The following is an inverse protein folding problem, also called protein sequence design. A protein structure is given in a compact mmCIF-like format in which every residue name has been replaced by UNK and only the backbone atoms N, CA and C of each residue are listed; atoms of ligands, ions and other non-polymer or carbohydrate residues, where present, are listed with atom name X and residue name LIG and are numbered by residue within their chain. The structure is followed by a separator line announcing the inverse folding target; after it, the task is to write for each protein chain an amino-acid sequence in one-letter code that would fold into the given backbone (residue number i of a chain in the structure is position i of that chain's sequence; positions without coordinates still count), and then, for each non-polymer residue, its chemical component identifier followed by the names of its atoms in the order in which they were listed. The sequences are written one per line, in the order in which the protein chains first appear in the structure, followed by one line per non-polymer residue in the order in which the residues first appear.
data_IF_503080368889
#
_entry.id   IF_503080368889
#
_cell.length_a   1.000
_cell.length_b   1.000
_cell.length_c   1.000
_cell.angle_alpha   90.00
_cell.angle_beta   90.00
_cell.angle_gamma   90.00
#
_symmetry.space_group_name_H-M   'P 1'
#
loop_
_entity.id
_entity.type
_entity.pdbx_description
1 polymer ?
#
# COMPACT_ATOMS: atom_id res chain seq x y z
N UNK A 1 5.45 -6.26 -5.89
CA UNK A 1 5.82 -4.71 -5.49
C UNK A 1 6.40 -4.51 -4.34
N UNK A 2 8.12 -3.74 -4.95
CA UNK A 2 9.08 -3.67 -3.83
C UNK A 2 8.38 -2.19 -3.21
N UNK A 3 8.94 -2.14 -1.31
CA UNK A 3 8.18 -1.07 -0.39
C UNK A 3 9.05 0.04 -0.87
N UNK A 4 10.66 -0.15 -1.54
CA UNK A 4 11.11 1.59 -2.45
C UNK A 4 9.86 1.81 -3.21
N UNK A 5 9.46 1.23 -3.72
CA UNK A 5 8.42 1.72 -5.21
C UNK A 5 7.14 2.96 -4.36
N UNK A 6 6.58 1.85 -3.40
CA UNK A 6 5.50 2.82 -2.17
C UNK A 6 6.32 4.01 -1.70
N UNK A 7 7.29 3.57 -0.96
CA UNK A 7 8.04 5.15 -0.34
C UNK A 7 8.06 6.28 -1.59
N UNK A 8 8.52 6.01 -2.86
CA UNK A 8 8.60 7.13 -3.80
C UNK A 8 7.27 7.30 -4.30
N UNK A 9 6.39 6.28 -4.49
CA UNK A 9 5.22 6.43 -5.11
C UNK A 9 3.63 7.33 -4.48
N UNK A 10 3.61 8.65 -4.88
CA UNK A 10 2.20 9.59 -4.45
C UNK A 10 1.13 9.88 -5.65
N UNK A 11 0.14 9.51 -5.16
CA UNK A 11 -1.17 9.85 -6.13
C UNK A 11 -1.18 10.82 -6.89
N UNK A 12 -0.71 11.37 -8.18
CA UNK A 12 -0.83 12.57 -8.86
C UNK A 12 -2.37 12.23 -9.59
N UNK A 13 -3.15 12.86 -9.12
CA UNK A 13 -4.57 12.79 -9.71
C UNK A 13 -5.00 14.37 -10.06
N UNK A 14 -6.25 14.60 -10.68
CA UNK A 14 -6.55 15.78 -10.81
C UNK A 14 -7.35 16.51 -9.50
N UNK A 15 -7.23 17.19 -8.68
CA UNK A 15 -8.32 17.22 -7.47
C UNK A 15 -7.26 16.24 -6.02
N UNK A 16 -6.48 15.56 -6.60
CA UNK A 16 -6.04 15.55 -5.03
C UNK A 16 -4.27 15.89 -4.74
N UNK A 17 -4.09 16.53 -4.22
CA UNK A 17 -3.48 17.47 -3.98
C UNK A 17 -2.52 18.08 -2.28
N UNK A 18 -3.84 17.21 -1.78
CA UNK A 18 -3.00 17.66 -0.15
C UNK A 18 -2.99 15.92 -0.13
N UNK A 19 -1.91 15.10 1.14
CA UNK A 19 -1.83 14.09 1.61
C UNK A 19 -1.78 12.64 0.84
N UNK A 20 -1.42 12.95 -0.71
CA UNK A 20 -1.46 12.14 -1.79
C UNK A 20 -0.17 11.33 -2.12
N UNK A 21 0.26 11.33 -0.41
CA UNK A 21 1.50 10.32 -0.16
C UNK A 21 1.45 10.24 1.90
N UNK A 22 2.00 9.23 2.11
CA UNK A 22 2.08 8.03 1.95
C UNK A 22 0.85 6.87 1.74
N UNK A 23 0.65 6.43 0.71
CA UNK A 23 -0.59 5.61 0.04
C UNK A 23 -1.02 4.13 1.10
N UNK A 24 -1.77 4.12 1.98
CA UNK A 24 -2.10 2.89 2.90
C UNK A 24 -2.48 1.73 2.14
N UNK A 25 -1.66 0.60 3.13
CA UNK A 25 -1.97 -0.85 2.18
C UNK A 25 -3.32 -1.27 2.45
N UNK A 26 -4.12 -1.95 2.16
CA UNK A 26 -5.07 -2.43 2.31
C UNK A 26 -5.20 -4.28 2.03
N UNK A 27 -5.60 -5.44 2.37
CA UNK A 27 -5.40 -6.22 2.48
C UNK A 27 -4.02 -7.04 1.81
N UNK A 28 -3.21 -5.97 2.16
CA UNK A 28 -1.55 -6.71 1.70
C UNK A 28 -0.81 -7.31 2.95
N UNK A 29 -1.37 -7.77 4.29
CA UNK A 29 -1.10 -8.14 5.04
C UNK A 29 -0.77 -9.79 5.24
N UNK A 30 0.07 -10.52 4.75
CA UNK A 30 -0.02 -11.88 4.89
C UNK A 30 0.34 -12.16 3.22
N UNK A 31 0.16 -11.16 2.58
CA UNK A 31 0.12 -10.96 0.75
C UNK A 31 1.55 -11.28 0.44
N UNK A 32 2.86 -11.37 1.05
CA UNK A 32 3.99 -10.63 0.77
C UNK A 32 5.33 -12.56 0.53
N UNK A 33 6.00 -12.00 -0.16
CA UNK A 33 7.28 -12.83 -0.58
C UNK A 33 8.61 -11.78 -0.40
N UNK A 34 9.18 -13.12 0.07
CA UNK A 34 10.86 -12.25 0.01
C UNK A 34 11.58 -12.86 -1.36
N UNK A 35 11.99 -11.79 -1.68
CA UNK A 35 13.16 -12.51 -3.02
C UNK A 35 14.14 -11.75 -2.68
N UNK A 36 15.21 -12.96 -2.33
CA UNK A 36 16.39 -12.51 -2.15
C UNK A 36 17.23 -12.16 -3.12
N UNK A 37 18.06 -10.62 -2.66
CA UNK A 37 18.54 -10.38 -3.92
C UNK A 37 20.64 -9.85 -3.53
N UNK A 38 21.07 -9.25 -3.85
CA UNK A 38 22.50 -9.26 -4.14
C UNK A 38 22.52 -7.73 -3.62
N UNK A 39 22.92 -7.72 -2.25
CA UNK A 39 23.10 -6.57 -1.29
C UNK A 39 23.81 -5.53 -2.19
N UNK A 40 23.44 -4.21 -2.24
CA UNK A 40 24.06 -3.02 -3.24
C UNK A 40 24.47 -2.05 -2.38
N UNK A 41 25.49 -1.82 -1.26
CA UNK A 41 25.18 -0.71 -0.13
C UNK A 41 25.12 0.73 -0.93
N UNK A 42 25.59 0.71 -2.04
CA UNK A 42 25.95 2.00 -2.73
C UNK A 42 24.03 2.48 -2.82
N UNK A 43 23.70 1.64 -3.45
CA UNK A 43 22.35 1.66 -3.71
C UNK A 43 21.60 2.17 -2.83
N UNK A 44 21.85 1.44 -1.84
CA UNK A 44 20.92 2.20 -0.25
C UNK A 44 21.19 3.16 0.01
N UNK A 45 22.14 3.32 0.28
CA UNK A 45 23.07 5.03 0.86
C UNK A 45 22.42 5.75 -0.42
N UNK A 46 22.24 5.93 -1.75
CA UNK A 46 21.84 6.76 -2.57
C UNK A 46 20.90 7.20 -2.63
N UNK A 47 20.22 6.26 -2.23
CA UNK A 47 18.06 6.13 -2.08
C UNK A 47 17.68 6.90 -0.37
N UNK A 48 18.57 6.43 0.67
CA UNK A 48 18.42 6.83 2.08
C UNK A 48 18.03 8.15 1.80
N UNK A 49 18.48 9.75 1.14
CA UNK A 49 18.10 10.74 1.56
C UNK A 49 16.51 11.31 0.80
N UNK A 50 16.39 10.28 -0.09
CA UNK A 50 14.77 10.32 -0.63
C UNK A 50 13.73 10.00 0.23
N UNK A 51 14.19 8.70 1.08
CA UNK A 51 13.11 8.31 1.70
C UNK A 51 12.42 9.07 2.74
N UNK A 52 11.30 8.96 2.86
CA UNK A 52 10.48 8.98 3.76
C UNK A 52 10.33 7.83 4.58
N UNK A 53 11.35 8.19 6.13
CA UNK A 53 11.65 6.93 7.10
C UNK A 53 10.42 7.07 7.93
N UNK A 54 9.69 7.61 8.06
CA UNK A 54 8.00 6.97 8.95
C UNK A 54 7.39 6.48 8.06
N UNK A 55 7.06 6.82 6.56
CA UNK A 55 6.18 6.40 6.19
C UNK A 55 7.05 4.80 5.80
N UNK A 56 8.36 4.64 5.29
CA UNK A 56 8.42 3.20 5.53
C UNK A 56 8.23 2.26 6.92
N UNK A 57 8.32 2.72 7.80
CA UNK A 57 8.18 1.95 8.93
C UNK A 57 6.62 1.72 8.98
N UNK A 58 5.80 2.34 8.85
CA UNK A 58 4.53 2.44 8.79
C UNK A 58 3.91 1.17 7.88
N UNK A 59 4.72 1.27 6.20
CA UNK A 59 4.90 0.76 5.29
C UNK A 59 4.98 -0.75 5.83
N UNK A 60 6.45 -0.89 6.46
CA UNK A 60 7.36 -2.41 6.85
C UNK A 60 6.20 -2.93 7.85
N UNK A 61 5.61 -2.18 9.00
CA UNK A 61 4.61 -2.66 9.59
C UNK A 61 3.65 -3.18 9.36
N UNK A 62 2.69 -2.62 8.20
CA UNK A 62 1.71 -3.06 7.45
C UNK A 62 1.89 -4.39 6.95
N UNK A 63 2.86 -4.46 6.51
CA UNK A 63 3.60 -5.99 5.67
C UNK A 63 3.69 -7.01 7.20
N UNK A 64 4.07 -7.09 8.22
CA UNK A 64 4.06 -7.28 9.23
C UNK A 64 5.75 -8.00 9.40
N UNK A 65 6.76 -6.27 8.78
CA UNK A 65 8.30 -6.21 9.32
C UNK A 65 8.32 -4.98 10.12
N UNK A 66 8.99 -5.55 11.25
CA UNK A 66 9.29 -4.29 12.35
C UNK A 66 10.62 -4.49 12.41
N UNK A 67 11.65 -4.67 11.68
CA UNK A 67 13.35 -4.72 11.30
C UNK A 67 13.75 -2.98 11.63
N UNK A 68 13.31 -2.39 11.26
CA UNK A 68 13.60 -0.97 10.86
C UNK A 68 13.45 -0.16 12.30
N UNK A 69 14.60 0.72 12.86
CA UNK A 69 13.90 1.65 14.09
C UNK A 69 13.11 2.51 13.58
N UNK A 70 12.50 2.80 14.73
CA UNK A 70 11.34 3.89 14.47
C UNK A 70 11.38 5.23 14.49
N UNK A 71 13.07 5.48 14.52
CA UNK A 71 13.59 6.85 14.11
C UNK A 71 15.06 6.58 12.69
N UNK A 72 14.82 7.30 12.17
CA UNK A 72 16.29 7.19 11.32
C UNK A 72 17.52 7.23 12.08
N UNK A 73 18.22 6.89 11.96
CA UNK A 73 19.73 6.77 12.63
C UNK A 73 20.57 7.85 12.15
N UNK A 74 21.34 8.23 12.84
CA UNK A 74 22.03 9.53 12.28
C UNK A 74 23.13 8.95 12.15
N UNK A 75 23.69 7.89 11.68
CA UNK A 75 24.51 6.88 11.25
C UNK A 75 24.09 5.91 10.28
N UNK A 76 24.79 5.69 9.12
CA UNK A 76 24.55 4.82 8.12
C UNK A 76 25.75 4.02 8.48
N UNK A 77 25.21 2.61 9.20
CA UNK A 77 26.15 1.41 9.47
C UNK A 77 26.00 0.21 8.50
N UNK A 78 26.67 -1.01 8.30
CA UNK A 78 26.55 -2.10 7.50
C UNK A 78 25.55 -2.77 7.99
N UNK A 79 25.16 -2.53 9.26
CA UNK A 79 24.25 -3.49 9.53
C UNK A 79 22.49 -2.30 9.24
N UNK A 80 22.43 -1.40 9.28
CA UNK A 80 21.33 -0.75 8.92
C UNK A 80 20.89 -0.62 7.59
N UNK A 81 22.40 -0.50 6.64
CA UNK A 81 22.50 -0.90 5.06
C UNK A 81 21.79 -2.39 4.89
N UNK A 82 21.79 -3.44 5.81
CA UNK A 82 21.60 -4.80 5.16
C UNK A 82 19.74 -5.04 5.74
N UNK A 83 19.31 -3.93 6.92
CA UNK A 83 18.57 -4.40 7.22
C UNK A 83 17.62 -3.30 6.13
N UNK A 84 17.91 -2.17 5.37
CA UNK A 84 17.49 -1.34 4.78
C UNK A 84 17.00 -2.31 2.95
N UNK A 85 18.15 -2.61 2.89
CA UNK A 85 18.08 -3.52 1.39
C UNK A 85 16.88 -4.72 1.74
N UNK A 86 16.92 -5.69 2.84
CA UNK A 86 16.21 -6.27 2.65
C UNK A 86 14.40 -5.92 2.85
N UNK A 87 14.32 -4.64 3.62
CA UNK A 87 12.88 -4.26 3.58
C UNK A 87 12.95 -3.49 2.17
N UNK A 88 13.84 -2.72 1.80
CA UNK A 88 13.12 -2.42 0.65
C UNK A 88 13.08 -2.79 -0.54
N UNK A 89 14.22 -3.75 -0.60
CA UNK A 89 14.58 -4.45 -2.16
C UNK A 89 14.01 -6.05 -1.98
N UNK A 90 13.64 -6.50 -1.06
CA UNK A 90 13.25 -8.23 -0.41
C UNK A 90 12.36 -8.17 -0.42
N UNK A 91 11.57 -7.47 0.45
CA UNK A 91 9.95 -7.23 0.84
C UNK A 91 9.31 -7.41 -0.64
N UNK A 92 8.35 -8.15 -1.03
CA UNK A 92 7.81 -8.08 -2.45
C UNK A 92 6.01 -8.22 -1.69
N UNK A 93 5.31 -7.50 -1.74
CA UNK A 93 3.84 -7.68 -1.73
C UNK A 93 3.53 -7.97 -3.01
N UNK A 94 2.74 -9.27 -3.24
CA UNK A 94 2.58 -9.92 -4.34
C UNK A 94 0.74 -9.47 -4.59
N UNK A 95 0.33 -9.26 -3.33
CA UNK A 95 -1.65 -8.85 -3.57
C UNK A 95 -1.96 -7.93 -2.78
N UNK A 96 -3.15 -7.23 -2.84
CA UNK A 96 -3.57 -6.29 -2.12
C UNK A 96 -4.31 -5.13 -2.90
N UNK A 97 -3.93 -3.88 -1.87
CA UNK A 97 -4.19 -2.44 -2.51
C UNK A 97 -3.97 -1.58 -1.58
N UNK A 98 -3.19 -0.52 -2.54
CA UNK A 98 -2.80 1.11 -1.88
C UNK A 98 -4.39 1.72 -2.05
N UNK A 99 -4.50 2.79 -1.02
CA UNK A 99 -5.18 3.70 -1.22
C UNK A 99 -5.04 4.86 -0.72
N UNK A 100 -5.21 5.88 -1.20
CA UNK A 100 -4.61 7.23 -0.85
C UNK A 100 -5.75 7.69 -0.05
N UNK A 101 -5.04 8.65 0.93
CA UNK A 101 -5.62 9.17 2.42
C UNK A 101 -6.45 10.51 1.79
N UNK A 102 -6.64 11.18 0.77
CA UNK A 102 -7.11 12.24 0.08
C UNK A 102 -8.02 12.14 -0.43
N UNK A 103 -8.13 11.30 -1.67
CA UNK A 103 -9.00 10.82 -2.75
C UNK A 103 -9.61 9.56 -2.89
N UNK A 104 -9.56 8.74 -1.74
CA UNK A 104 -9.78 7.67 -1.43
C UNK A 104 -9.47 6.65 -2.48
N UNK A 105 -9.08 6.98 -3.56
CA UNK A 105 -8.47 6.19 -5.02
C UNK A 105 -8.03 4.98 -4.34
N UNK A 106 -8.21 3.69 -4.74
CA UNK A 106 -8.02 2.12 -4.76
C UNK A 106 -6.71 2.04 -5.95
N UNK A 107 -5.77 1.66 -5.63
CA UNK A 107 -4.67 1.12 -6.55
C UNK A 107 -4.59 -0.09 -6.12
N UNK A 108 -5.53 -1.10 -7.14
CA UNK A 108 -4.83 -2.19 -6.42
C UNK A 108 -3.62 -3.18 -6.68
N UNK A 109 -2.99 -4.09 -6.06
CA UNK A 109 -1.74 -4.52 -6.07
C UNK A 109 -2.24 -6.09 -6.79
N UNK A 110 -1.89 -6.92 -7.66
CA UNK A 110 -2.29 -8.06 -8.25
C UNK A 110 -0.72 -8.25 -9.00
N UNK A 111 -0.21 -9.69 -8.59
CA UNK A 111 1.03 -9.91 -9.41
C UNK A 111 2.10 -9.43 -9.23
N UNK A 112 2.22 -8.66 -7.97
CA UNK A 112 3.33 -7.52 -7.81
C UNK A 112 3.05 -6.21 -8.34
N UNK A 113 2.21 -6.36 -9.13
CA UNK A 113 1.85 -4.74 -10.16
C UNK A 113 1.17 -4.03 -9.48
N UNK A 114 1.25 -2.96 -9.19
CA UNK A 114 0.16 -1.76 -8.88
C UNK A 114 -0.45 -0.92 -9.88
N UNK A 115 -1.96 -0.96 -10.19
CA UNK A 115 -2.49 -0.52 -11.12
C UNK A 115 -2.97 1.07 -10.31
N UNK A 116 -2.03 2.08 -11.55
CA UNK A 116 -2.21 3.49 -10.50
C UNK A 116 -3.60 3.94 -11.40
N UNK A 117 -4.35 3.51 -12.37
CA UNK A 117 -5.34 3.70 -13.19
C UNK A 117 -6.33 2.67 -13.28
N UNK A 118 -6.65 2.10 -12.46
CA UNK A 118 -7.51 0.73 -12.90
C UNK A 118 -9.21 1.45 -13.41
N UNK A 119 -9.59 0.11 -14.46
CA UNK A 119 -10.72 0.45 -14.57
C UNK A 119 -11.71 0.59 -13.66
N UNK A 120 -12.80 1.55 -13.43
CA UNK A 120 -13.65 1.28 -12.96
C UNK A 120 -14.67 0.16 -12.01
N UNK A 121 -14.34 -1.07 -13.28
CA UNK A 121 -14.32 -2.72 -13.06
C UNK A 121 -13.66 -3.30 -12.28
N UNK A 122 -12.26 -2.66 -12.20
CA UNK A 122 -11.58 -3.56 -11.48
C UNK A 122 -11.48 -3.01 -9.84
N UNK A 123 -11.53 -1.99 -9.90
CA UNK A 123 -11.99 -1.28 -8.43
C UNK A 123 -13.04 -1.52 -7.77
N UNK A 124 -13.93 -2.15 -8.45
CA UNK A 124 -15.36 -2.50 -8.08
C UNK A 124 -15.39 -4.01 -7.87
N UNK A 125 -14.14 -4.58 -8.55
CA UNK A 125 -14.27 -6.12 -8.43
C UNK A 125 -13.51 -6.29 -6.77
N UNK A 126 -12.03 -5.46 -6.86
CA UNK A 126 -11.91 -5.28 -5.28
C UNK A 126 -12.59 -5.40 -4.55
N UNK A 127 -13.76 -4.40 -4.33
CA UNK A 127 -14.43 -4.50 -3.43
C UNK A 127 -15.58 -5.54 -3.42
N UNK A 128 -15.67 -5.93 -4.67
CA UNK A 128 -16.44 -7.68 -4.35
C UNK A 128 -16.44 -8.95 -3.68
N UNK A 129 -14.61 -8.84 -3.86
CA UNK A 129 -13.59 -9.67 -2.49
C UNK A 129 -13.63 -9.61 -1.63
N UNK A 130 -13.84 -8.27 -0.87
CA UNK A 130 -13.82 -7.55 0.54
C UNK A 130 -14.28 -8.63 0.99
N UNK A 131 -14.01 -8.81 2.51
CA UNK A 131 -14.97 -9.20 3.73
C UNK A 131 -16.03 -8.25 4.01
N UNK A 132 -17.46 -8.54 3.99
CA UNK A 132 -18.49 -7.63 4.52
C UNK A 132 -18.35 -6.42 5.73
N UNK A 133 -17.56 -7.08 6.35
CA UNK A 133 -17.14 -6.31 7.65
C UNK A 133 -16.17 -5.26 7.38
N UNK A 134 -15.11 -4.73 6.13
CA UNK A 134 -14.55 -4.36 5.66
C UNK A 134 -15.51 -3.06 4.81
N UNK A 135 -16.71 -3.65 4.27
CA UNK A 135 -17.60 -2.34 3.38
C UNK A 135 -18.39 -1.65 4.09
N UNK A 136 -18.77 -2.05 6.16
CA UNK A 136 -19.07 -1.39 6.67
C UNK A 136 -18.82 0.39 6.99
N UNK A 137 -17.00 0.00 6.90
CA UNK A 137 -16.21 1.58 7.09
C UNK A 137 -16.38 2.74 5.67
N UNK A 138 -17.11 2.22 5.04
CA UNK A 138 -17.47 2.63 3.88
C UNK A 138 -18.40 3.58 3.60
N UNK A 139 -19.77 3.53 5.02
CA UNK A 139 -20.76 4.17 5.14
C UNK A 139 -20.34 5.49 5.92
N UNK A 140 -21.40 6.51 5.45
CA UNK A 140 -21.42 7.43 6.32
C UNK A 140 -21.77 7.01 7.51
N UNK A 141 -22.38 8.42 8.23
CA UNK A 141 -22.71 8.35 9.53
C UNK A 141 -24.04 8.28 9.38
N UNK A 142 -24.84 8.16 8.27
CA UNK A 142 -26.19 8.27 8.03
C UNK A 142 -26.39 6.85 7.11
N UNK A 143 -25.64 5.76 6.57
CA UNK A 143 -25.42 4.76 5.93
C UNK A 143 -25.62 4.97 4.42
N UNK A 144 -24.89 6.28 4.07
CA UNK A 144 -24.38 6.06 2.76
C UNK A 144 -23.26 5.74 2.42
N UNK A 145 -22.84 4.85 1.06
CA UNK A 145 -21.78 4.25 0.90
C UNK A 145 -21.34 5.31 0.03
N UNK A 146 -19.78 5.82 0.37
CA UNK A 146 -19.32 6.99 0.22
C UNK A 146 -19.43 6.99 -1.77
N UNK A 147 -18.66 5.83 -2.27
CA UNK A 147 -19.07 5.67 -3.82
C UNK A 147 -19.25 4.10 -4.12
N UNK A 148 -20.25 4.05 -4.61
CA UNK A 148 -20.37 2.87 -5.79
C UNK A 148 -21.40 1.71 -5.08
N UNK A 149 -21.28 1.11 -4.15
CA UNK A 149 -21.92 -0.01 -3.30
C UNK A 149 -23.05 -0.16 -3.06
N UNK A 150 -24.06 0.93 -3.88
CA UNK A 150 -25.32 1.24 -3.85
C UNK A 150 -25.99 -0.09 -5.19
N UNK A 151 -24.78 -0.29 -5.82
CA UNK A 151 -25.42 -1.75 -7.06
C UNK A 151 -24.67 -2.98 -6.50
N UNK A 152 -24.22 -3.29 -5.43
CA UNK A 152 -23.56 -4.68 -5.03
C UNK A 152 -24.32 -5.06 -3.83
N UNK A 153 -25.12 -4.23 -2.82
CA UNK A 153 -25.90 -4.53 -1.95
C UNK A 153 -27.37 -4.86 -2.74
N UNK A 154 -28.01 -4.53 -3.55
CA UNK A 154 -29.21 -4.70 -4.46
C UNK A 154 -29.12 -5.92 -5.10
N UNK A 155 -27.78 -6.46 -5.74
CA UNK A 155 -27.50 -7.61 -6.79
C UNK A 155 -27.08 -8.81 -5.38
N UNK A 156 -26.63 -8.34 -4.17
CA UNK A 156 -26.54 -9.33 -3.32
C UNK A 156 -28.31 -9.72 -2.54
N UNK A 157 -29.31 -8.97 -2.01
CA UNK A 157 -30.52 -9.33 -2.24
C UNK A 157 -31.36 -10.20 -3.21
N UNK A 158 -30.99 -10.39 -4.02
CA UNK A 158 -31.56 -10.97 -4.90
C UNK A 158 -31.19 -12.34 -5.77
N UNK A 159 -30.79 -13.32 -4.46
CA UNK A 159 -30.24 -14.32 -5.14
C UNK A 159 -30.81 -15.14 -3.42
N UNK A 160 -32.12 -15.34 -3.35
CA UNK A 160 -32.86 -16.12 -2.90
C UNK A 160 -34.71 -15.60 -2.51
#
# INVERSE_FOLDING_TARGET
MHLITHNLLARNAKGCTTNSFPLAFRDAHGQVEIQEQDINPDFVCNVLPRLEWKALIDAACQVGDESLPAEQPNMTDDELVQKLHYVLMEIHITEGAMVCSNCEHICPISNSIPNSKPDPKDSMEYFSTLPVAHLADMTDGNGHVMYGANSVAKKRARVD
#
